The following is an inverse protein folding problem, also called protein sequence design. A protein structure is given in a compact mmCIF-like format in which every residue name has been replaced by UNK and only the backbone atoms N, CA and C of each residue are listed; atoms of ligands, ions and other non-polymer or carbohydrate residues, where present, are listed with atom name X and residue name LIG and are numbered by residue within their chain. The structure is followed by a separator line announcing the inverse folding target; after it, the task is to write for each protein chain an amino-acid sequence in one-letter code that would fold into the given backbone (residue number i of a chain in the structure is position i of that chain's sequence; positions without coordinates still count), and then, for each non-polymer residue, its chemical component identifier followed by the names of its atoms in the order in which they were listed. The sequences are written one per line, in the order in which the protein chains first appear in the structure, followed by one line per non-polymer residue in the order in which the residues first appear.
data_IF_955395881774
#
_entry.id   IF_955395881774
#
_cell.length_a   1.000
_cell.length_b   1.000
_cell.length_c   1.000
_cell.angle_alpha   90.00
_cell.angle_beta   90.00
_cell.angle_gamma   90.00
#
_symmetry.space_group_name_H-M   'P 1'
#
loop_
_entity.id
_entity.type
_entity.pdbx_description
1 polymer ?
#
# COMPACT_ATOMS: atom_id res chain seq x y z
N UNK A 1 -4.57 -14.15 -6.30
CA UNK A 1 -6.03 -13.77 -6.93
C UNK A 1 -5.44 -11.61 -6.46
N UNK A 2 -5.47 -12.02 -5.22
CA UNK A 2 -5.78 -10.54 -4.05
C UNK A 2 -4.50 -9.48 -5.31
N UNK A 3 -3.31 -9.53 -5.57
CA UNK A 3 -2.76 -8.90 -5.67
C UNK A 3 -2.38 -8.37 -7.42
N UNK A 4 -3.10 -9.30 -8.06
CA UNK A 4 -3.63 -8.90 -9.70
C UNK A 4 -4.73 -7.85 -9.36
N UNK A 5 -5.91 -8.09 -8.75
CA UNK A 5 -6.81 -7.65 -8.25
C UNK A 5 -6.14 -5.94 -8.01
N UNK A 6 -5.12 -5.90 -7.41
CA UNK A 6 -4.66 -4.66 -6.66
C UNK A 6 -4.20 -3.68 -7.93
N UNK A 7 -3.04 -4.44 -8.55
CA UNK A 7 -2.68 -4.48 -10.13
C UNK A 7 -3.59 -3.77 -11.13
N UNK A 8 -4.44 -4.24 -11.27
CA UNK A 8 -5.88 -4.11 -12.09
C UNK A 8 -6.43 -2.92 -11.68
N UNK A 9 -7.10 -2.60 -10.64
CA UNK A 9 -7.64 -1.34 -10.03
C UNK A 9 -6.35 -0.10 -9.62
N UNK A 10 -4.88 -0.20 -10.06
CA UNK A 10 -4.34 1.05 -10.29
C UNK A 10 -3.61 1.06 -11.74
N UNK A 11 -4.04 0.54 -12.79
CA UNK A 11 -4.22 0.36 -14.23
C UNK A 11 -5.54 1.41 -14.63
N UNK A 12 -6.72 0.83 -14.47
CA UNK A 12 -8.06 1.37 -14.60
C UNK A 12 -8.43 2.93 -14.08
N UNK A 13 -7.39 3.78 -13.52
CA UNK A 13 -7.34 4.94 -12.83
C UNK A 13 -7.88 4.88 -11.69
N UNK A 14 -6.74 4.71 -10.68
CA UNK A 14 -6.74 3.95 -8.85
C UNK A 14 -7.86 5.52 -8.40
N UNK A 15 -8.45 4.78 -7.99
CA UNK A 15 -9.19 5.74 -6.64
C UNK A 15 -8.37 5.48 -5.56
N UNK A 16 -8.65 6.95 -4.86
CA UNK A 16 -7.68 7.36 -3.83
C UNK A 16 -7.72 5.43 -2.80
N UNK A 17 -7.28 4.30 -2.41
CA UNK A 17 -6.93 3.58 -2.21
C UNK A 17 -5.84 3.87 -0.88
N UNK A 18 -6.14 2.55 0.43
CA UNK A 18 -5.56 2.86 1.44
C UNK A 18 -4.61 1.44 1.34
N UNK A 19 -3.42 1.07 1.94
CA UNK A 19 -3.10 -0.33 2.13
C UNK A 19 -3.10 0.12 3.58
N UNK A 20 -4.21 -0.98 4.29
CA UNK A 20 -4.37 -0.47 5.48
C UNK A 20 -2.84 -0.85 6.37
N UNK A 21 -2.18 -0.28 7.41
CA UNK A 21 -1.82 -1.38 8.59
C UNK A 21 -2.28 -1.49 9.52
N UNK A 22 -2.67 -3.16 9.10
CA UNK A 22 -3.56 -4.06 10.11
C UNK A 22 -2.49 -4.18 11.43
N UNK A 23 -1.53 -3.94 11.69
CA UNK A 23 -0.48 -4.45 12.70
C UNK A 23 -1.21 -3.37 13.88
N UNK A 24 -1.07 -1.96 13.08
CA UNK A 24 -1.05 -0.30 14.35
C UNK A 24 -2.66 -0.11 14.29
N UNK A 25 -3.63 -0.93 13.21
CA UNK A 25 -4.82 -1.02 13.76
C UNK A 25 -5.28 -1.42 14.94
N UNK A 26 -4.48 -2.51 15.03
CA UNK A 26 -5.04 -3.59 16.07
C UNK A 26 -4.60 -2.91 17.62
N UNK A 27 -3.59 -2.21 17.43
CA UNK A 27 -2.91 -1.41 18.59
C UNK A 27 -3.66 -0.29 18.94
N UNK A 28 -4.63 0.10 17.97
CA UNK A 28 -5.28 1.46 18.04
C UNK A 28 -6.72 0.96 18.88
N UNK A 29 -7.13 -0.01 18.63
CA UNK A 29 -8.50 -0.67 18.65
C UNK A 29 -7.78 -1.34 20.35
N UNK A 30 -6.87 -1.66 20.53
CA UNK A 30 -6.77 -2.06 22.36
C UNK A 30 -6.85 -0.89 22.79
N UNK A 31 -6.50 0.22 22.31
CA UNK A 31 -6.40 1.62 22.77
C UNK A 31 -7.93 2.40 22.96
N UNK A 32 -8.27 1.95 22.41
CA UNK A 32 -9.91 2.33 22.12
C UNK A 32 -10.77 1.79 23.19
N UNK A 33 -10.66 0.12 23.11
CA UNK A 33 -10.81 -0.63 24.03
C UNK A 33 -10.97 -0.20 25.46
N UNK A 34 -9.33 -0.15 25.84
CA UNK A 34 -9.09 0.32 27.23
C UNK A 34 -9.25 1.18 27.67
N UNK A 35 -10.02 2.11 26.76
CA UNK A 35 -10.42 3.29 27.31
C UNK A 35 -9.02 4.86 27.53
N UNK A 36 -7.98 4.40 26.84
CA UNK A 36 -7.04 4.90 26.74
C UNK A 36 -6.95 5.92 25.61
N UNK A 37 -7.77 5.59 25.00
CA UNK A 37 -8.23 6.43 23.69
C UNK A 37 -9.80 6.45 23.50
N UNK A 38 -9.85 7.71 23.26
CA UNK A 38 -10.90 8.09 22.52
C UNK A 38 -11.83 7.78 21.33
N UNK A 39 -12.78 7.33 20.66
CA UNK A 39 -13.32 7.45 19.19
C UNK A 39 -13.57 9.09 19.08
N UNK A 40 -12.81 9.93 18.21
CA UNK A 40 -13.02 11.44 18.40
C UNK A 40 -12.10 11.58 17.13
N UNK A 41 -11.64 12.86 16.95
CA UNK A 41 -10.80 13.68 16.01
C UNK A 41 -9.39 13.18 16.17
N UNK A 42 -8.69 12.74 17.61
CA UNK A 42 -7.34 12.60 17.95
C UNK A 42 -6.72 11.11 17.09
N UNK A 43 -8.32 10.23 17.38
CA UNK A 43 -8.56 8.88 16.91
C UNK A 43 -7.99 8.62 15.05
N UNK A 44 -8.89 9.70 14.72
CA UNK A 44 -9.23 9.99 13.17
C UNK A 44 -7.56 10.77 12.55
N UNK A 45 -7.01 11.25 13.54
CA UNK A 45 -5.39 11.86 13.39
C UNK A 45 -4.22 10.67 13.12
N UNK A 46 -4.34 9.96 14.43
CA UNK A 46 -3.65 8.88 14.33
C UNK A 46 -3.54 7.57 12.71
N UNK A 47 -5.08 7.46 12.43
CA UNK A 47 -5.04 6.82 11.62
C UNK A 47 -4.94 7.43 10.12
N UNK A 48 -5.14 8.86 10.00
CA UNK A 48 -4.43 9.34 9.04
C UNK A 48 -2.92 9.11 8.80
N UNK A 49 -2.54 9.71 9.83
CA UNK A 49 -0.96 9.56 10.30
C UNK A 49 -0.18 8.70 9.64
N UNK A 50 -0.60 7.71 9.99
CA UNK A 50 -0.55 6.13 10.08
C UNK A 50 -0.18 5.54 8.90
N UNK A 51 -1.16 6.36 7.81
CA UNK A 51 -1.75 5.68 6.30
C UNK A 51 -1.00 6.96 5.58
N UNK A 52 -0.66 8.21 5.75
CA UNK A 52 -0.41 9.15 4.79
C UNK A 52 0.89 8.91 4.01
N UNK A 53 2.07 7.72 3.99
CA UNK A 53 2.59 7.03 2.61
C UNK A 53 1.77 6.04 2.24
N UNK A 54 1.29 5.17 2.89
CA UNK A 54 0.32 4.05 2.33
C UNK A 54 -1.01 4.02 1.22
N UNK A 55 -0.53 5.37 0.45
CA UNK A 55 -1.73 5.18 -0.86
C UNK A 55 -1.66 4.53 -1.84
N UNK A 56 -2.35 3.63 -1.99
CA UNK A 56 -2.17 2.88 -3.02
C UNK A 56 -2.10 2.78 -4.45
N UNK A 57 -1.67 4.13 -4.69
CA UNK A 57 -1.18 4.64 -5.98
C UNK A 57 -0.29 4.07 -6.46
N UNK A 58 0.09 4.36 -8.23
CA UNK A 58 0.85 3.81 -9.02
C UNK A 58 2.64 3.80 -8.21
N UNK A 59 3.48 2.82 -7.69
CA UNK A 59 4.76 3.37 -7.24
C UNK A 59 5.73 2.05 -7.93
N UNK A 60 7.09 2.83 -7.67
CA UNK A 60 7.53 1.46 -8.71
C UNK A 60 7.89 0.08 -7.91
N UNK A 61 7.84 -0.84 -8.95
CA UNK A 61 7.86 -1.86 -8.18
C UNK A 61 8.90 -2.38 -7.34
N UNK A 62 8.71 -3.22 -6.41
CA UNK A 62 10.00 -4.07 -5.05
C UNK A 62 10.65 -5.00 -5.81
N UNK A 63 12.12 -5.03 -6.15
CA UNK A 63 12.79 -5.87 -6.50
C UNK A 63 13.08 -6.79 -5.70
N UNK A 64 13.28 -7.99 -6.28
CA UNK A 64 13.79 -9.36 -5.13
C UNK A 64 14.22 -8.98 -4.05
N UNK A 65 14.22 -9.49 -2.66
CA UNK A 65 14.85 -9.07 -1.39
C UNK A 65 16.37 -9.12 -1.80
N UNK A 66 17.07 -8.34 -0.85
CA UNK A 66 18.82 -8.59 -0.99
C UNK A 66 19.30 -9.90 -1.13
N UNK A 67 20.29 -10.20 -1.78
CA UNK A 67 20.66 -11.59 -1.41
C UNK A 67 20.04 -12.98 -1.97
N UNK A 68 18.87 -12.79 -2.50
CA UNK A 68 18.29 -14.12 -3.21
C UNK A 68 18.47 -13.95 -4.92
N UNK A 69 19.15 -14.93 -5.12
CA UNK A 69 19.70 -15.01 -6.78
C UNK A 69 18.81 -15.78 -7.16
N UNK A 70 19.09 -16.25 -9.00
CA UNK A 70 18.19 -17.28 -9.89
C UNK A 70 17.19 -17.07 -9.99
N UNK A 71 16.92 -18.39 -9.71
CA UNK A 71 15.11 -18.22 -9.66
C UNK A 71 14.26 -18.55 -8.19
N UNK A 72 14.93 -18.64 -7.24
CA UNK A 72 14.37 -17.94 -6.05
C UNK A 72 13.79 -16.50 -5.51
N UNK A 73 14.55 -15.58 -6.20
CA UNK A 73 13.87 -13.78 -6.61
C UNK A 73 12.50 -13.87 -7.17
N UNK A 74 12.21 -14.41 -8.34
CA UNK A 74 10.93 -14.65 -8.39
C UNK A 74 9.70 -14.72 -7.60
N UNK A 75 9.88 -15.76 -6.25
CA UNK A 75 8.83 -16.09 -5.68
C UNK A 75 9.08 -14.20 -4.32
N UNK A 76 10.13 -13.64 -4.56
CA UNK A 76 10.18 -12.32 -3.99
C UNK A 76 9.85 -11.10 -4.23
N UNK A 77 9.90 -11.12 -5.38
CA UNK A 77 9.72 -9.55 -6.52
C UNK A 77 8.44 -9.62 -6.20
N UNK A 78 7.92 -8.30 -6.75
CA UNK A 78 6.87 -7.91 -6.69
C UNK A 78 6.45 -8.09 -8.24
N UNK A 79 5.33 -9.27 -9.01
CA UNK A 79 4.98 -9.26 -9.88
C UNK A 79 4.47 -8.33 -11.16
N UNK A 80 4.44 -7.90 -12.12
CA UNK A 80 4.15 -7.27 -13.24
C UNK A 80 2.53 -6.88 -12.89
N UNK A 81 1.58 -8.08 -12.39
CA UNK A 81 0.39 -7.83 -12.49
C UNK A 81 -0.37 -7.10 -11.34
N UNK A 82 0.73 -7.02 -10.24
CA UNK A 82 0.30 -6.61 -9.01
C UNK A 82 0.43 -5.21 -9.34
N UNK A 83 1.42 -4.75 -10.04
CA UNK A 83 1.78 -3.32 -10.11
C UNK A 83 2.87 -3.32 -11.80
N UNK A 84 1.74 -3.14 -12.46
CA UNK A 84 2.50 -2.61 -13.73
C UNK A 84 2.87 -1.17 -14.49
N UNK A 85 3.13 -0.31 -12.72
CA UNK A 85 4.27 0.98 -13.11
C UNK A 85 5.77 0.50 -13.67
N UNK A 86 6.61 0.93 -13.84
CA UNK A 86 6.31 2.07 -15.07
C UNK A 86 5.93 1.69 -16.19
N UNK A 87 5.01 0.16 -17.13
CA UNK A 87 5.12 -0.29 -18.20
C UNK A 87 3.84 0.21 -18.62
N UNK A 88 3.24 -0.19 -17.72
CA UNK A 88 1.71 0.57 -18.72
C UNK A 88 0.67 1.54 -18.12
N UNK A 89 1.57 2.00 -16.86
CA UNK A 89 1.02 3.13 -16.20
C UNK A 89 2.07 4.35 -16.37
N UNK A 90 1.83 5.31 -17.16
CA UNK A 90 2.59 6.35 -17.41
C UNK A 90 2.44 7.30 -16.87
N UNK A 91 3.81 7.77 -15.98
CA UNK A 91 3.67 9.74 -15.04
C UNK A 91 2.70 10.06 -16.48
N UNK A 92 1.82 11.07 -15.58
CA UNK A 92 0.92 12.07 -16.66
C UNK A 92 1.96 13.49 -16.60
N UNK A 93 2.30 13.69 -17.84
CA UNK A 93 3.27 14.86 -18.19
C UNK A 93 2.78 15.70 -17.23
N UNK A 94 1.71 15.82 -16.68
CA UNK A 94 1.50 17.23 -16.07
C UNK A 94 1.57 16.52 -14.13
N UNK A 95 3.05 16.52 -14.10
CA UNK A 95 3.58 17.52 -12.65
C UNK A 95 4.17 18.95 -13.08
N UNK A 96 3.58 19.74 -12.53
CA UNK A 96 4.14 21.56 -12.51
C UNK A 96 5.51 21.64 -13.52
#
# INVERSE_FOLDING_TARGET
MARAVEGHRRFLGHRRTINPDRKGLVELFDKLESGKLKLGSSFSRLVQEMHKNRQGAPRKRYGPLPGIKGRARLRTEESFYENPFPECICRSKKAF
#
